data_IF_501504329369
#
_entry.id   IF_501504329369
#
_cell.length_a   1.000
_cell.length_b   1.000
_cell.length_c   1.000
_cell.angle_alpha   90.00
_cell.angle_beta   90.00
_cell.angle_gamma   90.00
#
_symmetry.space_group_name_H-M   'P 1'
#
loop_
_entity.id
_entity.type
_entity.pdbx_description
1 polymer ?
#
# COMPACT_ATOMS: atom_id res chain seq x y z
N UNK A 1 -38.75 2.31 -8.68
CA UNK A 1 -37.81 2.16 -8.52
C UNK A 1 -36.63 3.03 -8.29
N UNK A 2 -36.06 2.86 -6.76
CA UNK A 2 -34.60 3.59 -6.54
C UNK A 2 -33.66 2.68 -7.08
N UNK A 3 -33.07 4.21 -7.83
CA UNK A 3 -31.64 3.50 -8.07
C UNK A 3 -30.24 3.14 -6.97
N UNK A 4 -30.35 1.96 -6.79
CA UNK A 4 -29.41 1.65 -5.74
C UNK A 4 -28.18 2.50 -6.59
N UNK A 5 -27.28 3.13 -5.92
CA UNK A 5 -25.88 3.79 -6.43
C UNK A 5 -24.93 2.99 -5.79
N UNK A 6 -24.68 1.79 -6.73
CA UNK A 6 -23.75 1.03 -5.72
C UNK A 6 -22.03 1.74 -5.82
N UNK A 7 -21.83 1.97 -5.07
CA UNK A 7 -20.20 2.73 -4.91
C UNK A 7 -19.07 1.79 -5.82
N UNK A 8 -18.04 2.59 -6.14
CA UNK A 8 -16.83 1.85 -6.16
C UNK A 8 -16.43 0.39 -5.51
N UNK A 9 -16.06 0.87 -4.03
CA UNK A 9 -16.33 -0.25 -3.05
C UNK A 9 -17.00 -1.86 -3.38
N UNK A 10 -18.09 -1.55 -3.57
CA UNK A 10 -19.16 -3.04 -3.49
C UNK A 10 -19.02 -3.52 -5.18
N UNK A 11 -18.55 -2.50 -5.51
CA UNK A 11 -18.28 -3.63 -7.01
C UNK A 11 -16.95 -4.37 -6.56
N UNK A 12 -15.88 -3.27 -6.26
CA UNK A 12 -14.82 -4.57 -5.97
C UNK A 12 -14.98 -5.50 -4.80
N UNK A 13 -15.77 -5.47 -4.07
CA UNK A 13 -16.49 -6.62 -3.03
C UNK A 13 -16.91 -7.57 -4.07
N UNK A 14 -17.94 -7.17 -4.85
CA UNK A 14 -18.43 -8.08 -5.74
C UNK A 14 -17.34 -9.13 -6.31
N UNK A 15 -16.67 -8.15 -6.72
CA UNK A 15 -15.24 -9.17 -7.70
C UNK A 15 -14.95 -10.09 -7.16
N UNK A 16 -14.34 -9.57 -5.85
CA UNK A 16 -13.78 -10.87 -5.13
C UNK A 16 -13.94 -12.40 -4.48
N UNK A 17 -15.79 -11.81 -3.95
CA UNK A 17 -16.63 -13.01 -3.86
C UNK A 17 -16.74 -13.28 -4.61
N UNK A 18 -17.24 -13.01 -5.97
CA UNK A 18 -17.31 -14.08 -7.14
C UNK A 18 -16.41 -14.97 -7.65
N UNK A 19 -14.91 -14.16 -8.02
CA UNK A 19 -14.01 -14.74 -7.77
C UNK A 19 -13.75 -16.26 -6.64
N UNK A 20 -13.91 -15.54 -5.71
CA UNK A 20 -13.73 -17.08 -4.81
C UNK A 20 -14.45 -17.84 -4.62
N UNK A 21 -15.94 -17.46 -4.83
CA UNK A 21 -17.21 -18.56 -4.77
C UNK A 21 -17.53 -19.49 -6.12
N UNK A 22 -17.03 -18.68 -7.24
CA UNK A 22 -17.58 -18.92 -8.67
C UNK A 22 -16.36 -19.04 -9.53
N UNK A 23 -15.15 -18.50 -9.34
CA UNK A 23 -13.87 -18.87 -10.15
C UNK A 23 -13.80 -17.42 -10.96
N UNK A 24 -12.67 -16.97 -10.85
CA UNK A 24 -11.93 -15.92 -11.81
C UNK A 24 -12.51 -15.29 -13.06
N UNK A 25 -13.33 -16.28 -14.33
CA UNK A 25 -13.94 -15.57 -14.89
C UNK A 25 -15.23 -15.34 -14.93
N UNK A 26 -15.82 -15.96 -14.32
CA UNK A 26 -17.07 -15.74 -13.70
C UNK A 26 -17.01 -13.77 -13.10
N UNK A 27 -15.97 -13.39 -12.08
CA UNK A 27 -15.56 -12.20 -11.73
C UNK A 27 -15.31 -11.41 -12.88
N UNK A 28 -14.72 -11.70 -14.14
CA UNK A 28 -14.25 -11.06 -15.16
C UNK A 28 -15.04 -10.78 -15.96
N UNK A 29 -16.14 -11.97 -15.93
CA UNK A 29 -17.60 -11.60 -16.77
C UNK A 29 -18.00 -10.25 -16.06
N UNK A 30 -18.57 -10.54 -14.79
CA UNK A 30 -19.07 -9.54 -13.73
C UNK A 30 -18.94 -7.98 -14.06
N UNK A 31 -17.02 -8.26 -13.82
CA UNK A 31 -16.14 -6.99 -14.26
C UNK A 31 -16.68 -6.61 -15.73
N UNK A 32 -16.84 -7.36 -16.84
CA UNK A 32 -17.06 -6.85 -17.97
C UNK A 32 -18.28 -5.95 -18.21
N UNK A 33 -18.77 -6.79 -17.64
CA UNK A 33 -20.86 -5.89 -17.56
C UNK A 33 -21.29 -4.82 -16.91
N UNK A 34 -20.29 -4.38 -16.05
CA UNK A 34 -20.16 -3.04 -15.27
C UNK A 34 -20.55 -1.46 -16.47
N UNK A 35 -21.17 -1.17 -15.94
CA UNK A 35 -21.30 0.47 -16.53
C UNK A 35 -19.77 1.10 -16.88
N UNK A 36 -19.38 1.70 -18.01
CA UNK A 36 -18.19 2.18 -18.02
C UNK A 36 -17.91 3.13 -16.47
N UNK A 37 -18.41 3.67 -16.22
CA UNK A 37 -18.44 4.69 -15.12
C UNK A 37 -17.82 4.10 -14.35
N UNK A 38 -18.89 2.93 -13.59
CA UNK A 38 -18.05 2.09 -12.75
C UNK A 38 -16.94 1.79 -12.68
N UNK A 39 -16.33 1.48 -14.17
CA UNK A 39 -14.83 0.60 -13.75
C UNK A 39 -13.50 1.55 -13.30
N UNK A 40 -14.02 1.91 -12.13
CA UNK A 40 -12.85 2.93 -11.69
C UNK A 40 -11.62 1.99 -10.84
N UNK A 41 -10.92 2.45 -10.37
CA UNK A 41 -9.47 2.27 -10.11
C UNK A 41 -9.78 0.54 -8.78
N UNK A 42 -11.27 1.11 -8.05
CA UNK A 42 -11.42 -0.10 -6.77
C UNK A 42 -11.71 -1.44 -8.02
N UNK A 43 -12.40 -1.44 -8.85
CA UNK A 43 -13.33 -2.74 -9.66
C UNK A 43 -11.68 -3.06 -10.41
N UNK A 44 -10.81 -2.36 -11.00
CA UNK A 44 -9.40 -2.71 -11.47
C UNK A 44 -8.96 -3.46 -10.98
N UNK A 45 -8.54 -2.60 -10.05
CA UNK A 45 -7.84 -3.45 -8.38
C UNK A 45 -8.15 -4.93 -8.00
N UNK A 46 -9.59 -4.70 -8.02
CA UNK A 46 -10.01 -6.17 -7.25
C UNK A 46 -9.96 -7.18 -8.62
N UNK A 47 -10.22 -7.34 -9.67
CA UNK A 47 -10.23 -8.13 -10.79
C UNK A 47 -8.72 -8.23 -10.76
N UNK A 48 -7.66 -7.02 -11.21
CA UNK A 48 -6.18 -7.21 -11.20
C UNK A 48 -5.76 -8.30 -10.08
N UNK A 49 -6.15 -8.08 -8.85
CA UNK A 49 -6.01 -8.87 -7.23
C UNK A 49 -6.00 -10.90 -7.72
N UNK A 50 -7.20 -10.73 -8.41
CA UNK A 50 -8.07 -12.35 -8.64
C UNK A 50 -7.08 -12.91 -9.36
N UNK A 51 -6.05 -11.55 -10.60
CA UNK A 51 -5.70 -12.76 -11.83
C UNK A 51 -4.27 -13.12 -11.08
N UNK A 52 -3.69 -12.29 -10.02
CA UNK A 52 -2.19 -12.20 -9.61
C UNK A 52 -2.39 -13.32 -8.75
N UNK A 53 -3.66 -13.58 -7.33
CA UNK A 53 -4.02 -14.72 -6.81
C UNK A 53 -3.62 -16.15 -7.15
N UNK A 54 -4.83 -16.16 -8.88
CA UNK A 54 -4.31 -17.43 -9.32
C UNK A 54 -3.46 -17.56 -10.03
N UNK A 55 -2.38 -16.47 -10.19
CA UNK A 55 -1.38 -17.03 -11.42
C UNK A 55 -1.38 -17.05 -12.39
N UNK A 56 -2.68 -15.73 -13.15
CA UNK A 56 -3.20 -15.69 -14.34
C UNK A 56 -2.30 -14.78 -14.69
N UNK A 57 -0.97 -15.07 -15.10
CA UNK A 57 0.01 -14.06 -15.42
C UNK A 57 0.01 -13.07 -16.56
N UNK A 58 -0.49 -13.73 -18.02
CA UNK A 58 -0.86 -13.11 -19.16
C UNK A 58 -1.93 -12.13 -18.88
N UNK A 59 -2.96 -12.19 -18.27
CA UNK A 59 -3.97 -11.72 -17.73
C UNK A 59 -3.66 -10.42 -16.88
N UNK A 60 -3.06 -10.53 -15.88
CA UNK A 60 -2.53 -9.99 -15.01
C UNK A 60 -1.33 -8.62 -15.75
N UNK A 61 -0.24 -9.45 -16.11
CA UNK A 61 0.65 -8.57 -17.15
C UNK A 61 -0.41 -7.21 -17.98
N UNK A 62 -1.16 -7.83 -18.63
CA UNK A 62 -2.26 -7.42 -19.59
C UNK A 62 -2.84 -6.06 -18.69
N UNK A 63 -3.35 -6.64 -17.36
CA UNK A 63 -4.79 -5.93 -16.60
C UNK A 63 -3.82 -4.33 -16.26
N UNK A 64 -2.39 -4.76 -15.63
CA UNK A 64 -1.49 -4.02 -15.28
C UNK A 64 -1.31 -2.88 -16.10
N UNK A 65 -0.93 -3.50 -17.17
CA UNK A 65 -0.68 -1.69 -18.03
C UNK A 65 -1.68 -1.00 -18.44
N UNK A 66 -2.87 -1.75 -18.42
CA UNK A 66 -4.48 -1.32 -18.61
C UNK A 66 -4.32 0.18 -17.61
N UNK A 67 -4.16 -0.47 -16.49
CA UNK A 67 -4.37 -0.02 -15.01
C UNK A 67 -3.25 1.21 -14.82
N UNK A 68 -1.94 1.34 -15.64
CA UNK A 68 -1.04 2.49 -15.85
C UNK A 68 -1.44 3.33 -16.75
N UNK A 69 -1.93 2.60 -17.80
CA UNK A 69 -2.42 3.98 -19.09
C UNK A 69 -3.74 4.77 -18.22
N UNK A 70 -4.39 4.22 -17.36
CA UNK A 70 -5.79 4.70 -16.96
C UNK A 70 -5.37 5.64 -15.34
N UNK A 71 -3.96 5.33 -15.14
CA UNK A 71 -3.58 6.20 -13.54
C UNK A 71 -4.25 5.72 -13.02
N UNK A 72 -4.35 4.28 -12.62
CA UNK A 72 -5.02 4.03 -11.55
C UNK A 72 -3.87 2.89 -10.87
N UNK A 73 -2.94 3.56 -11.17
CA UNK A 73 -1.61 2.55 -9.93
C UNK A 73 -1.78 2.64 -8.24
N UNK A 74 -1.52 2.20 -7.59
CA UNK A 74 -1.60 2.23 -6.36
C UNK A 74 -0.58 1.10 -5.58
N UNK A 75 0.38 1.33 -4.25
CA UNK A 75 0.63 0.73 -3.57
C UNK A 75 0.54 -0.74 -3.95
N UNK A 76 -0.70 -1.06 -3.54
CA UNK A 76 -1.68 -2.33 -3.47
C UNK A 76 -1.76 -2.98 -4.93
N UNK A 77 -1.71 -2.51 -6.32
CA UNK A 77 -1.32 -2.66 -7.44
C UNK A 77 0.38 -3.71 -7.30
N UNK A 78 1.51 -2.49 -6.90
CA UNK A 78 2.60 -3.22 -7.12
C UNK A 78 2.99 -4.16 -6.41
N UNK A 79 2.01 -4.36 -4.75
CA UNK A 79 2.38 -5.62 -3.99
C UNK A 79 1.77 -6.78 -4.57
N UNK A 80 0.78 -6.36 -5.58
CA UNK A 80 0.02 -7.91 -5.81
C UNK A 80 0.90 -7.98 -7.05
N UNK A 81 1.48 -7.60 -7.84
CA UNK A 81 2.68 -7.49 -8.85
C UNK A 81 4.00 -8.30 -8.68
N UNK A 82 4.13 -7.99 -7.91
CA UNK A 82 5.71 -8.57 -7.27
C UNK A 82 5.20 -9.60 -6.25
N UNK A 83 4.47 -9.93 -6.08
CA UNK A 83 3.65 -11.38 -4.76
C UNK A 83 3.51 -12.13 -6.43
N UNK A 84 2.87 -12.14 -7.14
CA UNK A 84 2.90 -12.58 -8.83
C UNK A 84 4.48 -13.00 -8.88
N UNK A 85 5.67 -12.26 -9.08
CA UNK A 85 6.68 -12.56 -9.49
C UNK A 85 7.22 -13.76 -8.46
N UNK A 86 7.29 -13.31 -7.49
CA UNK A 86 7.40 -14.25 -6.60
C UNK A 86 6.98 -15.51 -6.29
N UNK A 87 6.00 -15.71 -6.73
CA UNK A 87 4.91 -17.24 -6.95
C UNK A 87 5.33 -17.81 -8.10
N UNK A 88 5.67 -16.69 -9.37
CA UNK A 88 6.46 -17.18 -10.58
C UNK A 88 7.55 -17.64 -10.05
N UNK A 89 8.47 -18.08 -9.25
CA UNK A 89 9.53 -17.46 -9.01
C UNK A 89 10.85 -16.95 -9.86
N UNK A 90 10.17 -16.04 -10.01
CA UNK A 90 11.45 -14.61 -10.78
C UNK A 90 11.05 -13.30 -9.71
N UNK A 91 11.88 -14.00 -8.70
CA UNK A 91 11.91 -12.37 -7.36
C UNK A 91 13.09 -11.83 -8.26
N UNK A 92 13.88 -11.89 -8.81
CA UNK A 92 14.96 -10.96 -9.60
C UNK A 92 13.90 -9.67 -10.48
N UNK A 93 12.56 -9.78 -10.61
CA UNK A 93 11.48 -8.61 -11.19
C UNK A 93 11.29 -7.66 -10.29
N UNK A 94 11.40 -7.75 -8.91
CA UNK A 94 10.74 -7.33 -7.72
C UNK A 94 11.84 -5.75 -7.79
N UNK A 95 13.03 -5.81 -7.65
CA UNK A 95 13.78 -4.34 -7.43
C UNK A 95 13.48 -3.50 -8.38
N UNK A 96 12.93 -3.90 -9.85
CA UNK A 96 12.51 -3.16 -10.81
C UNK A 96 11.31 -2.51 -10.64
N UNK A 97 10.32 -2.84 -10.02
CA UNK A 97 9.27 -2.74 -9.61
C UNK A 97 9.16 -1.44 -8.28
N UNK A 98 10.09 -1.88 -7.75
CA UNK A 98 10.51 -0.90 -6.43
C UNK A 98 10.57 0.50 -6.84
N UNK A 99 11.97 0.17 -8.36
CA UNK A 99 12.40 1.41 -8.60
C UNK A 99 11.12 2.35 -9.47
N UNK A 100 10.55 1.57 -9.93
CA UNK A 100 9.35 2.23 -10.71
C UNK A 100 8.13 3.44 -9.99
N UNK A 101 8.64 2.29 -8.70
CA UNK A 101 7.25 3.04 -7.42
C UNK A 101 7.92 4.28 -6.98
N UNK A 102 9.19 4.41 -6.99
CA UNK A 102 9.97 5.58 -6.52
C UNK A 102 10.03 6.38 -7.83
N UNK A 103 10.49 6.29 -8.69
CA UNK A 103 10.35 6.93 -10.17
C UNK A 103 8.83 7.78 -9.62
N UNK A 104 7.50 7.23 -9.69
CA UNK A 104 6.30 7.51 -9.74
C UNK A 104 5.94 8.58 -7.89
N UNK A 105 6.83 8.21 -7.05
CA UNK A 105 6.22 8.56 -6.28
C UNK A 105 5.46 8.40 -5.31
N UNK A 106 4.81 7.32 -5.49
CA UNK A 106 3.97 5.20 -5.04
C UNK A 106 4.72 5.20 -3.63
N UNK A 107 4.16 5.63 -2.36
CA UNK A 107 4.69 5.05 -1.00
C UNK A 107 5.00 3.70 -1.09
N UNK A 108 6.55 3.59 -0.81
CA UNK A 108 6.17 1.96 -0.42
C UNK A 108 5.80 1.69 0.92
N UNK A 109 5.14 0.52 1.31
CA UNK A 109 4.80 0.14 2.30
C UNK A 109 5.14 -0.67 3.09
N UNK A 110 4.71 -0.93 4.41
CA UNK A 110 5.83 -2.12 5.12
C UNK A 110 5.72 -3.61 4.10
N UNK A 111 4.63 -3.96 3.44
CA UNK A 111 4.08 -4.99 2.61
C UNK A 111 5.33 -4.84 1.57
N UNK A 112 5.39 -3.93 1.27
CA UNK A 112 6.17 -3.41 -0.32
C UNK A 112 7.39 -3.70 0.01
N UNK A 113 8.30 -3.57 1.37
CA UNK A 113 9.17 -3.17 1.39
C UNK A 113 9.77 -5.21 2.32
N UNK A 114 9.20 -5.84 2.93
CA UNK A 114 9.17 -6.55 3.07
C UNK A 114 9.24 -8.25 1.90
N UNK A 115 8.24 -7.70 0.96
CA UNK A 115 8.00 -8.15 -0.46
C UNK A 115 9.56 -8.48 -1.11
N UNK A 116 10.11 -6.76 -0.94
CA UNK A 116 11.44 -6.56 -1.39
C UNK A 116 12.32 -7.00 -1.19
N UNK A 117 12.72 -7.22 0.19
CA UNK A 117 13.40 -8.14 1.17
C UNK A 117 14.06 -9.77 0.81
N UNK A 118 12.34 -9.99 0.79
CA UNK A 118 12.36 -11.57 0.55
C UNK A 118 12.49 -11.67 -1.31
N UNK A 119 12.57 -11.38 -1.98
CA UNK A 119 13.04 -11.44 -3.24
C UNK A 119 14.32 -11.61 -2.90
N UNK A 120 15.31 -10.70 -2.80
CA UNK A 120 16.73 -10.94 -2.32
C UNK A 120 17.36 -12.36 -1.36
N UNK A 121 16.41 -12.64 -0.52
CA UNK A 121 16.40 -13.87 0.57
C UNK A 121 16.17 -14.59 -0.25
N UNK A 122 15.25 -14.63 -1.69
CA UNK A 122 15.46 -16.43 -2.26
C UNK A 122 16.16 -16.07 -3.30
N UNK A 123 17.35 -15.13 -3.38
CA UNK A 123 18.21 -15.46 -4.38
C UNK A 123 19.48 -15.72 -3.60
N UNK A 124 19.08 -15.86 -2.18
CA UNK A 124 20.73 -15.87 -1.21
C UNK A 124 21.18 -14.94 -1.23
N UNK A 125 20.70 -13.17 -1.42
CA UNK A 125 21.81 -12.47 -1.49
C UNK A 125 21.74 -11.34 -0.44
N UNK A 126 22.34 -11.68 0.54
CA UNK A 126 22.19 -11.31 2.22
C UNK A 126 22.41 -9.49 2.33
N UNK A 127 23.77 -9.84 1.36
CA UNK A 127 24.31 -8.30 1.47
C UNK A 127 23.04 -6.88 0.83
N UNK A 128 21.86 -7.65 -0.41
CA UNK A 128 21.16 -6.79 -0.23
C UNK A 128 19.98 -6.41 0.24
N UNK A 129 19.51 -7.52 0.97
CA UNK A 129 18.77 -7.55 2.23
C UNK A 129 19.38 -6.47 3.30
N UNK A 130 20.46 -6.00 3.53
CA UNK A 130 21.24 -5.65 4.53
C UNK A 130 20.67 -4.07 3.94
N UNK A 131 21.49 -3.72 2.77
CA UNK A 131 21.09 -2.58 2.12
C UNK A 131 19.75 -2.05 1.59
N UNK A 132 18.19 -2.89 1.37
CA UNK A 132 17.58 -2.66 1.26
C UNK A 132 16.87 -1.81 3.27
N UNK A 133 17.17 -3.20 3.93
CA UNK A 133 16.71 -2.75 5.56
C UNK A 133 17.52 -1.67 5.94
N UNK A 134 19.12 -1.03 5.99
CA UNK A 134 19.68 0.73 5.70
C UNK A 134 18.69 1.22 5.28
N UNK A 135 17.79 1.63 4.29
CA UNK A 135 17.64 2.49 3.74
C UNK A 135 16.24 2.63 4.30
N UNK A 136 15.33 1.74 4.38
CA UNK A 136 14.31 1.46 4.75
C UNK A 136 14.19 2.70 6.42
N UNK A 137 15.03 1.83 7.07
CA UNK A 137 15.96 2.30 8.48
C UNK A 137 15.93 3.84 8.66
N UNK A 138 16.72 4.35 7.39
CA UNK A 138 17.38 5.56 7.23
C UNK A 138 16.05 6.69 6.66
N UNK A 139 15.36 6.20 5.81
CA UNK A 139 13.81 6.95 5.79
C UNK A 139 12.97 7.67 6.89
N UNK A 140 12.80 5.96 7.76
CA UNK A 140 12.25 6.07 9.03
C UNK A 140 12.81 7.29 9.55
N UNK A 141 13.85 7.42 9.70
CA UNK A 141 14.59 8.08 10.98
C UNK A 141 14.72 9.76 10.73
N UNK A 142 14.75 10.24 8.91
CA UNK A 142 14.51 11.23 8.43
C UNK A 142 13.17 11.40 8.85
N UNK A 143 12.22 10.85 9.04
CA UNK A 143 10.56 11.40 8.90
C UNK A 143 10.76 11.80 10.39
N UNK A 144 11.06 10.84 11.55
CA UNK A 144 11.00 11.33 12.77
C UNK A 144 11.96 12.46 13.06
N UNK A 145 13.28 12.91 12.52
CA UNK A 145 14.23 13.78 13.11
C UNK A 145 13.15 15.39 11.96
N UNK A 146 12.75 15.20 11.03
CA UNK A 146 11.61 15.90 10.43
C UNK A 146 10.43 16.55 11.36
N UNK A 147 9.98 15.61 12.29
CA UNK A 147 9.03 15.88 12.39
C UNK A 147 9.12 16.55 14.26
N UNK A 148 10.34 16.01 15.04
CA UNK A 148 11.11 16.70 15.88
C UNK A 148 11.60 18.11 15.32
N UNK A 149 11.75 18.40 14.58
CA UNK A 149 12.33 19.95 14.00
C UNK A 149 11.11 20.86 14.15
N UNK A 150 9.73 20.24 13.27
CA UNK A 150 8.82 20.61 13.51
C UNK A 150 8.19 21.28 14.87
N UNK A 151 8.23 20.27 15.86
CA UNK A 151 7.95 20.30 17.34
C UNK A 151 8.55 21.36 17.75
N UNK A 152 10.28 21.40 17.77
CA UNK A 152 10.87 22.28 18.46
C UNK A 152 10.56 23.64 17.84
N UNK A 153 10.29 23.90 16.39
CA UNK A 153 10.09 25.40 16.04
C UNK A 153 8.59 25.86 16.43
N UNK A 154 7.92 24.80 16.48
CA UNK A 154 5.98 25.37 17.06
C UNK A 154 6.59 25.09 18.50
N UNK A 155 7.08 25.04 19.02
CA UNK A 155 7.50 25.13 20.99
C UNK A 155 7.89 26.88 20.87
N UNK A 156 9.10 26.86 20.12
CA UNK A 156 10.02 27.97 20.01
C UNK A 156 8.76 29.42 19.68
N UNK A 157 8.17 29.25 18.45
CA UNK A 157 6.76 30.33 18.48
C UNK A 157 6.02 30.76 19.59
N UNK A 158 5.76 29.34 20.34
CA UNK A 158 4.83 29.87 21.50
C UNK A 158 5.39 30.33 22.61
N UNK A 159 6.32 30.79 22.72
CA UNK A 159 7.63 31.50 23.68
C UNK A 159 7.31 32.81 23.55
N UNK A 160 6.99 33.72 22.95
CA UNK A 160 6.31 35.02 22.55
C UNK A 160 5.43 35.41 22.62
N UNK A 161 4.39 34.45 23.17
CA UNK A 161 2.49 35.24 23.08
C UNK A 161 2.17 34.69 24.18
N UNK A 162 1.12 34.86 25.43
CA UNK A 162 0.52 34.66 26.20
C UNK A 162 0.39 33.17 26.91
N UNK A 163 1.15 32.21 27.43
CA UNK A 163 1.35 30.64 27.66
C UNK A 163 -0.56 30.60 28.12
N UNK A 164 -1.36 29.74 27.47
CA UNK A 164 -2.98 29.91 27.81
C UNK A 164 -3.03 28.50 28.12
N UNK A 165 -2.92 27.80 29.55
CA UNK A 165 -3.27 26.58 30.33
C UNK A 165 -3.96 25.06 29.91
N UNK A 166 -5.00 26.30 29.14
CA UNK A 166 -6.27 25.01 28.77
C UNK A 166 -6.06 24.28 27.49
N UNK A 167 -5.12 24.54 27.00
CA UNK A 167 -4.91 23.67 25.39
C UNK A 167 -3.81 22.65 25.57
N UNK A 168 -3.04 22.29 26.47
CA UNK A 168 -2.04 21.28 27.24
C UNK A 168 -2.86 20.06 27.28
N UNK A 169 -4.37 19.92 27.89
CA UNK A 169 -4.32 18.43 28.03
C UNK A 169 -4.81 17.86 26.79
N UNK A 170 -5.51 18.62 26.18
CA UNK A 170 -5.81 18.11 24.42
C UNK A 170 -4.71 17.98 23.65
N UNK A 171 -3.57 18.09 23.60
CA UNK A 171 -2.27 17.87 22.81
C UNK A 171 -1.79 16.92 23.74
N UNK A 172 -0.68 17.23 25.29
CA UNK A 172 -0.55 16.16 25.53
C UNK A 172 -1.49 14.81 25.64
N UNK A 173 -2.91 14.57 25.89
CA UNK A 173 -3.89 13.80 25.47
C UNK A 173 -3.82 12.51 24.30
N UNK A 174 -3.10 13.95 22.94
CA UNK A 174 -3.37 13.27 21.87
C UNK A 174 -1.73 12.59 21.63
N UNK A 175 -0.71 12.81 22.36
CA UNK A 175 0.34 12.76 22.13
C UNK A 175 0.52 11.50 22.85
N UNK A 176 -0.13 11.24 24.39
CA UNK A 176 0.52 10.39 24.82
C UNK A 176 -0.82 8.89 24.19
N UNK A 177 -2.08 9.26 23.81
CA UNK A 177 -2.40 8.30 22.40
C UNK A 177 -1.99 7.72 21.89
N UNK A 178 -0.78 8.51 20.91
CA UNK A 178 -0.20 8.31 19.72
C UNK A 178 0.89 7.38 20.10
N UNK A 179 2.00 7.89 21.75
CA UNK A 179 2.45 6.74 22.18
C UNK A 179 2.33 6.16 22.55
N UNK A 180 1.08 5.61 23.00
CA UNK A 180 0.99 4.40 23.89
C UNK A 180 0.04 3.41 22.39
N UNK A 181 -0.25 4.15 21.30
CA UNK A 181 -0.99 3.18 19.91
C UNK A 181 0.33 2.65 19.66
N UNK A 182 1.81 3.39 19.43
CA UNK A 182 3.18 2.81 19.08
C UNK A 182 3.93 1.58 20.13
N UNK A 183 3.80 1.83 21.32
CA UNK A 183 4.27 0.84 22.15
C UNK A 183 3.10 -0.25 22.01
N UNK A 184 2.14 -0.34 22.12
CA UNK A 184 1.12 -1.49 22.10
C UNK A 184 1.33 -2.36 20.74
N UNK A 185 1.75 -1.60 19.18
CA UNK A 185 2.05 -2.23 18.12
C UNK A 185 3.39 -2.48 18.05
N UNK A 186 3.77 -2.30 19.03
CA UNK A 186 5.62 -3.25 19.28
C UNK A 186 5.38 -4.54 20.01
N UNK A 187 4.59 -4.54 20.84
CA UNK A 187 4.24 -5.67 21.64
C UNK A 187 2.90 -6.62 20.89
N UNK A 188 1.97 -6.25 20.32
CA UNK A 188 1.63 -7.47 19.45
C UNK A 188 2.23 -8.46 18.47
N UNK A 189 3.42 -8.39 18.74
CA UNK A 189 4.31 -9.08 17.43
C UNK A 189 4.96 -10.39 18.09
N UNK A 190 4.52 -10.36 19.01
CA UNK A 190 4.86 -11.77 19.94
C UNK A 190 3.69 -13.00 20.18
#
# INVERSE_FOLDING_TARGET
MKKINYSSAEFALWIDLISKTKGVAAAENYFNHLPPSSKNQMPYGALFNCYCKEIMSDKAFALFKKIKELNYLSPLAFNNLMSLYMRMSQPERVPSLVDEMKQRNIPLSNVTCSIWMNSYASLNDIECVERVYEEINKEDNDKVELALNHLDAAVSEVKDDEWCPYQKNAFFGYFEMQRMLMVRKSFSAF
#
